data_IF_678746819321
#
_entry.id   IF_678746819321
#
_cell.length_a   1.000
_cell.length_b   1.000
_cell.length_c   1.000
_cell.angle_alpha   90.00
_cell.angle_beta   90.00
_cell.angle_gamma   90.00
#
_symmetry.space_group_name_H-M   'P 1'
#
loop_
_entity.id
_entity.type
_entity.pdbx_description
1 polymer ?
#
# COMPACT_ATOMS: atom_id res chain seq x y z
N UNK A 1 -22.14 -11.51 -17.79
CA UNK A 1 -20.99 -10.83 -18.12
C UNK A 1 -20.95 -9.42 -18.74
N UNK A 2 -20.17 -8.56 -17.79
CA UNK A 2 -20.73 -7.27 -18.49
C UNK A 2 -19.10 -6.55 -19.34
N UNK A 3 -18.83 -5.63 -19.38
CA UNK A 3 -18.08 -4.91 -19.88
C UNK A 3 -16.83 -5.10 -19.64
N UNK A 4 -15.25 -4.51 -19.68
CA UNK A 4 -14.10 -4.57 -18.35
C UNK A 4 -14.26 -3.85 -17.50
N UNK A 5 -15.21 -2.70 -17.82
CA UNK A 5 -15.61 -1.88 -16.38
C UNK A 5 -16.41 -2.53 -15.52
N UNK A 6 -17.05 -3.80 -15.44
CA UNK A 6 -18.07 -4.35 -14.86
C UNK A 6 -16.73 -4.97 -13.87
N UNK A 7 -15.57 -5.36 -14.06
CA UNK A 7 -14.33 -6.25 -13.11
C UNK A 7 -13.33 -4.67 -13.00
N UNK A 8 -13.36 -3.48 -12.90
CA UNK A 8 -12.46 -2.41 -11.93
C UNK A 8 -13.08 -1.59 -11.09
N UNK A 9 -12.18 -2.58 -9.87
CA UNK A 9 -12.58 -1.40 -8.75
C UNK A 9 -12.84 -0.24 -8.53
N UNK A 10 -12.43 0.29 -9.59
CA UNK A 10 -12.11 2.15 -9.23
C UNK A 10 -13.83 2.75 -10.39
N UNK A 11 -14.48 2.01 -10.71
CA UNK A 11 -15.69 2.57 -11.59
C UNK A 11 -16.47 1.93 -10.70
N UNK A 12 -18.04 2.67 -10.43
CA UNK A 12 -19.24 2.96 -9.61
C UNK A 12 -20.24 2.02 -10.84
N UNK A 13 -21.09 1.29 -10.61
CA UNK A 13 -22.31 0.92 -11.17
C UNK A 13 -23.22 1.95 -10.60
N UNK A 14 -23.59 2.59 -12.11
CA UNK A 14 -24.32 3.86 -12.54
C UNK A 14 -25.83 3.77 -13.15
N UNK A 15 -26.63 3.91 -12.51
CA UNK A 15 -27.92 3.34 -12.94
C UNK A 15 -29.12 4.64 -13.17
N UNK A 16 -29.20 4.75 -14.23
CA UNK A 16 -30.53 6.01 -15.17
C UNK A 16 -31.68 5.42 -15.34
N UNK A 17 -32.65 6.50 -15.34
CA UNK A 17 -33.82 6.43 -16.14
C UNK A 17 -34.58 7.47 -16.16
N UNK A 18 -35.24 7.78 -17.91
CA UNK A 18 -35.89 8.26 -18.23
C UNK A 18 -37.06 8.51 -18.75
N UNK A 19 -38.07 9.00 -19.33
CA UNK A 19 -39.39 9.15 -20.09
C UNK A 19 -38.76 9.83 -21.38
N UNK A 20 -39.16 9.21 -21.98
CA UNK A 20 -38.92 10.02 -24.05
C UNK A 20 -40.58 9.05 -24.02
N UNK A 21 -40.97 10.58 -24.65
CA UNK A 21 -41.83 10.49 -25.28
C UNK A 21 -41.75 10.48 -26.78
N UNK A 22 -42.44 9.41 -27.57
CA UNK A 22 -42.35 9.24 -28.50
C UNK A 22 -43.52 9.57 -29.23
N UNK A 23 -43.65 10.57 -30.27
CA UNK A 23 -44.69 11.07 -31.04
C UNK A 23 -44.71 9.98 -32.36
N UNK A 24 -45.82 9.49 -32.52
CA UNK A 24 -46.51 8.32 -33.69
C UNK A 24 -47.41 8.87 -33.58
N UNK A 25 -47.47 9.87 -34.75
CA UNK A 25 -49.10 10.53 -35.16
C UNK A 25 -49.62 11.18 -34.09
N UNK A 26 -51.74 11.13 -34.24
CA UNK A 26 -51.96 12.38 -33.12
C UNK A 26 -51.95 11.47 -31.64
N UNK A 27 -51.60 10.50 -31.57
CA UNK A 27 -50.74 10.11 -30.01
C UNK A 27 -49.75 9.58 -29.56
N UNK A 28 -49.71 10.70 -28.27
CA UNK A 28 -47.98 10.87 -27.80
C UNK A 28 -48.21 9.63 -26.49
N UNK A 29 -47.00 8.93 -26.70
CA UNK A 29 -46.54 7.47 -25.64
C UNK A 29 -45.53 7.49 -25.05
N UNK A 30 -45.64 8.32 -23.98
CA UNK A 30 -44.66 8.28 -22.62
C UNK A 30 -43.76 7.15 -22.76
N UNK A 31 -42.83 6.84 -23.20
CA UNK A 31 -42.44 5.87 -22.39
C UNK A 31 -40.86 5.89 -21.52
N UNK A 32 -41.28 5.05 -20.15
CA UNK A 32 -39.68 4.96 -19.71
C UNK A 32 -38.97 4.38 -20.26
N UNK A 33 -37.09 4.94 -20.36
CA UNK A 33 -36.26 3.61 -20.23
C UNK A 33 -35.51 3.71 -19.22
N UNK A 34 -34.45 2.60 -18.84
CA UNK A 34 -33.63 2.30 -18.09
C UNK A 34 -32.64 2.43 -18.38
N UNK A 35 -31.50 2.94 -18.06
CA UNK A 35 -30.07 2.06 -18.21
C UNK A 35 -29.30 1.55 -17.36
N UNK A 36 -28.61 0.54 -17.26
CA UNK A 36 -27.61 0.53 -16.58
C UNK A 36 -26.18 0.41 -16.66
N UNK A 37 -25.36 1.00 -16.18
CA UNK A 37 -23.73 0.69 -16.33
C UNK A 37 -22.80 -0.03 -15.52
N UNK A 38 -22.54 -1.33 -15.46
CA UNK A 38 -21.80 -2.01 -15.11
C UNK A 38 -20.40 -1.68 -14.44
N UNK A 39 -20.28 -1.57 -13.27
CA UNK A 39 -19.07 -1.16 -12.73
C UNK A 39 -18.50 -1.92 -11.48
N UNK A 40 -17.10 -2.45 -11.25
CA UNK A 40 -17.09 -3.45 -10.22
C UNK A 40 -16.72 -2.89 -8.95
N UNK A 41 -16.62 -1.61 -8.77
CA UNK A 41 -16.10 -1.06 -7.50
C UNK A 41 -17.17 -1.40 -6.27
N UNK A 42 -17.07 -2.12 -5.39
CA UNK A 42 -17.55 -2.06 -4.29
C UNK A 42 -17.83 -0.73 -3.59
N UNK A 43 -19.81 -0.99 -3.08
CA UNK A 43 -20.44 0.11 -2.90
C UNK A 43 -19.77 1.00 -1.53
N UNK A 44 -19.90 -0.17 -0.67
CA UNK A 44 -19.32 -0.16 0.71
C UNK A 44 -17.66 0.73 1.30
N UNK A 45 -17.00 0.46 0.83
CA UNK A 45 -15.22 0.75 0.74
C UNK A 45 -15.59 1.62 -0.75
N UNK A 46 -15.69 2.21 -1.36
CA UNK A 46 -15.62 2.95 -2.80
C UNK A 46 -14.04 2.16 -3.59
N UNK A 47 -14.30 1.11 -3.53
CA UNK A 47 -13.32 0.20 -4.09
C UNK A 47 -11.75 0.69 -3.00
N UNK A 48 -11.81 1.21 -1.96
CA UNK A 48 -10.55 0.65 -1.19
C UNK A 48 -9.88 -0.10 -0.63
N UNK A 49 -11.19 -0.91 -0.84
CA UNK A 49 -10.90 -2.35 0.02
C UNK A 49 -10.80 -2.33 1.69
N UNK A 50 -10.71 -1.00 2.24
CA UNK A 50 -10.64 -1.05 3.67
C UNK A 50 -11.60 -0.14 3.72
N UNK A 51 -12.38 -0.13 4.98
CA UNK A 51 -13.36 0.98 5.58
C UNK A 51 -12.96 1.71 7.06
N UNK A 52 -13.10 2.89 6.69
CA UNK A 52 -12.39 3.87 8.16
C UNK A 52 -13.90 3.30 9.09
N UNK A 53 -12.90 2.87 10.45
CA UNK A 53 -13.36 2.27 11.27
C UNK A 53 -13.08 2.89 12.26
N UNK A 54 -13.80 2.42 13.47
CA UNK A 54 -13.21 3.51 15.02
C UNK A 54 -13.06 2.78 15.48
N UNK A 55 -11.65 2.46 16.27
CA UNK A 55 -11.37 1.85 17.25
C UNK A 55 -12.05 2.09 18.44
N UNK A 56 -12.77 1.96 19.08
CA UNK A 56 -13.98 1.59 20.46
C UNK A 56 -13.28 2.10 21.73
N UNK A 57 -11.67 1.21 21.45
CA UNK A 57 -11.11 1.26 22.73
C UNK A 57 -10.08 2.44 23.04
N UNK A 58 -9.75 3.31 22.00
CA UNK A 58 -9.38 4.45 21.95
C UNK A 58 -10.83 5.83 22.11
N UNK A 59 -11.66 5.40 22.00
CA UNK A 59 -13.33 6.10 22.63
C UNK A 59 -13.54 6.95 24.08
N UNK A 60 -13.12 5.46 24.84
CA UNK A 60 -13.99 5.40 26.22
C UNK A 60 -12.44 4.64 26.84
N UNK A 61 -11.91 5.00 28.82
CA UNK A 61 -11.91 4.00 29.62
C UNK A 61 -12.73 3.10 29.93
N UNK A 62 -12.36 1.68 29.99
CA UNK A 62 -13.30 1.37 30.24
C UNK A 62 -13.80 1.00 31.81
N UNK A 63 -12.42 1.09 32.35
CA UNK A 63 -12.01 0.99 34.28
C UNK A 63 -12.67 2.52 34.67
N UNK A 64 -13.48 3.39 33.74
CA UNK A 64 -14.29 4.51 34.92
C UNK A 64 -15.59 4.73 34.52
N UNK A 65 -16.54 5.16 34.83
CA UNK A 65 -17.62 5.65 34.71
C UNK A 65 -18.35 7.12 33.57
N UNK A 66 -19.25 6.60 32.87
CA UNK A 66 -19.64 8.17 32.49
C UNK A 66 -19.21 9.65 33.30
N UNK A 67 -19.96 9.19 34.50
CA UNK A 67 -19.65 10.52 34.98
C UNK A 67 -17.95 10.68 35.94
N UNK A 68 -17.16 9.98 35.78
CA UNK A 68 -15.78 9.66 36.06
C UNK A 68 -14.87 10.54 35.23
N UNK A 69 -15.28 10.71 33.75
CA UNK A 69 -14.87 10.86 32.62
C UNK A 69 -14.52 9.82 31.74
N UNK A 70 -15.21 8.96 31.54
CA UNK A 70 -14.36 7.39 30.58
C UNK A 70 -14.16 7.49 29.00
N UNK A 71 -14.79 9.05 29.00
CA UNK A 71 -15.03 9.01 27.52
C UNK A 71 -13.77 10.00 27.01
N UNK A 72 -12.97 9.52 26.55
CA UNK A 72 -11.83 9.73 26.17
C UNK A 72 -11.29 11.02 24.89
N UNK A 73 -12.96 10.97 23.77
CA UNK A 73 -13.09 12.18 22.82
C UNK A 73 -12.73 13.19 23.04
N UNK A 74 -12.06 14.26 22.58
CA UNK A 74 -12.04 15.68 22.83
C UNK A 74 -13.14 16.90 22.90
N UNK A 75 -13.02 16.87 23.90
CA UNK A 75 -14.55 17.74 23.83
C UNK A 75 -15.41 17.17 24.88
N UNK A 76 -15.22 15.73 25.01
CA UNK A 76 -16.53 15.08 26.06
C UNK A 76 -16.25 15.37 27.31
N UNK A 77 -15.82 16.05 27.98
CA UNK A 77 -15.86 16.06 29.03
C UNK A 77 -16.98 15.60 30.55
N UNK A 78 -17.18 15.44 31.63
CA UNK A 78 -18.31 14.74 32.40
C UNK A 78 -19.14 16.13 32.29
N UNK A 79 -19.05 17.24 32.58
CA UNK A 79 -19.67 18.66 32.19
C UNK A 79 -20.01 18.95 31.13
N UNK A 80 -19.34 18.72 30.08
CA UNK A 80 -19.58 19.22 28.45
C UNK A 80 -21.51 18.47 28.11
N UNK A 81 -22.07 19.02 27.70
CA UNK A 81 -23.30 19.33 27.14
C UNK A 81 -23.37 17.53 26.14
N UNK A 82 -22.80 17.32 25.44
CA UNK A 82 -22.94 16.22 24.87
C UNK A 82 -22.89 15.01 25.59
N UNK A 83 -21.70 15.25 27.14
CA UNK A 83 -22.18 13.73 27.90
C UNK A 83 -23.01 14.16 29.23
N UNK A 84 -23.77 15.15 28.95
CA UNK A 84 -25.03 15.17 29.56
C UNK A 84 -25.99 15.07 29.51
N UNK A 85 -26.53 15.19 28.09
CA UNK A 85 -27.47 13.94 27.42
C UNK A 85 -27.17 12.75 27.27
N UNK A 86 -25.88 11.63 27.43
CA UNK A 86 -25.76 10.87 27.89
C UNK A 86 -26.31 10.29 29.12
N UNK A 87 -25.78 11.08 30.02
CA UNK A 87 -25.72 10.60 31.49
C UNK A 87 -27.57 10.53 31.99
N UNK A 88 -28.10 11.87 30.91
CA UNK A 88 -29.42 11.85 31.11
C UNK A 88 -30.74 11.51 30.66
N UNK A 89 -30.14 10.31 29.86
CA UNK A 89 -30.67 9.83 28.87
C UNK A 89 -32.00 8.36 29.40
N UNK A 90 -31.26 8.22 30.47
CA UNK A 90 -31.99 6.44 31.13
C UNK A 90 -31.54 5.48 30.16
N UNK A 91 -30.76 5.65 29.16
CA UNK A 91 -30.72 4.26 28.52
C UNK A 91 -29.19 3.38 28.88
N UNK A 92 -28.83 4.23 29.45
CA UNK A 92 -26.92 3.44 30.59
C UNK A 92 -27.31 4.03 32.15
N UNK A 93 -26.54 3.14 32.67
CA UNK A 93 -26.09 3.57 34.23
C UNK A 93 -24.68 4.61 34.16
N UNK A 94 -25.08 5.84 34.56
CA UNK A 94 -24.02 6.85 34.55
C UNK A 94 -22.45 6.34 35.67
N UNK A 95 -22.61 5.96 36.26
CA UNK A 95 -22.06 5.35 37.83
C UNK A 95 -21.32 4.16 37.67
N UNK A 96 -21.98 3.39 36.76
CA UNK A 96 -21.28 1.87 36.38
C UNK A 96 -20.16 1.96 35.85
N UNK A 97 -19.08 1.46 35.98
CA UNK A 97 -17.66 1.14 35.07
C UNK A 97 -17.83 0.79 33.82
N UNK A 98 -17.57 1.06 32.77
CA UNK A 98 -17.89 0.64 31.33
C UNK A 98 -17.87 -0.49 30.92
N UNK A 99 -16.64 -1.18 31.64
CA UNK A 99 -16.45 -2.74 31.71
C UNK A 99 -17.41 -3.40 32.19
N UNK A 100 -18.50 -2.79 32.98
CA UNK A 100 -19.14 -4.12 33.83
C UNK A 100 -21.07 -3.38 33.00
N UNK A 101 -20.96 -2.89 32.04
CA UNK A 101 -22.16 -2.48 30.96
C UNK A 101 -22.65 -4.12 30.46
N UNK A 102 -23.65 -4.31 30.51
CA UNK A 102 -24.12 -5.47 29.86
C UNK A 102 -24.25 -5.16 28.36
N UNK A 103 -24.33 -5.99 27.73
CA UNK A 103 -24.70 -5.97 25.76
C UNK A 103 -25.52 -4.81 25.54
N UNK A 104 -26.33 -4.69 26.20
CA UNK A 104 -27.29 -3.63 25.51
C UNK A 104 -27.18 -2.50 26.40
N UNK A 105 -26.42 -2.23 27.45
CA UNK A 105 -26.22 -1.10 27.79
C UNK A 105 -24.89 -0.36 26.66
N UNK A 106 -24.22 -1.38 26.68
CA UNK A 106 -22.64 -1.33 25.89
C UNK A 106 -23.18 -1.05 24.08
N UNK A 107 -24.40 -1.48 23.74
CA UNK A 107 -24.98 -0.76 22.74
C UNK A 107 -24.91 0.01 22.27
N UNK A 108 -25.98 0.92 23.34
CA UNK A 108 -26.54 1.46 23.30
C UNK A 108 -26.05 2.73 23.35
N UNK A 109 -25.05 2.72 24.53
CA UNK A 109 -23.67 3.74 24.79
C UNK A 109 -22.81 3.71 23.35
N UNK A 110 -23.11 2.83 22.41
CA UNK A 110 -21.94 2.75 21.21
C UNK A 110 -22.26 3.62 20.29
N UNK A 111 -23.86 2.11 19.65
CA UNK A 111 -24.02 2.38 18.54
C UNK A 111 -25.37 2.38 18.19
N UNK A 112 -26.51 3.04 19.14
CA UNK A 112 -27.37 3.57 19.23
C UNK A 112 -27.91 4.51 18.27
N UNK A 113 -28.32 4.15 17.44
CA UNK A 113 -29.26 4.92 16.04
C UNK A 113 -29.80 6.72 17.00
N UNK A 114 -29.64 7.42 15.95
CA UNK A 114 -30.31 8.82 16.46
C UNK A 114 -31.72 8.68 16.99
N UNK A 115 -32.06 8.77 18.68
CA UNK A 115 -32.99 8.53 18.86
C UNK A 115 -33.67 9.67 20.05
N UNK A 116 -34.95 10.20 19.77
CA UNK A 116 -35.26 11.32 20.26
C UNK A 116 -35.47 10.93 21.90
N UNK A 117 -34.96 11.86 22.80
CA UNK A 117 -35.03 11.19 24.69
C UNK A 117 -36.27 12.56 25.19
N UNK A 118 -36.51 12.70 26.56
CA UNK A 118 -37.11 13.65 26.32
C UNK A 118 -36.32 13.98 27.99
N UNK A 119 -35.34 14.91 28.23
CA UNK A 119 -34.54 15.48 28.90
C UNK A 119 -35.01 16.99 29.56
N UNK A 120 -35.19 16.79 30.97
CA UNK A 120 -35.70 18.08 31.66
C UNK A 120 -36.52 19.37 30.42
N UNK A 121 -37.59 18.13 30.24
CA UNK A 121 -38.64 18.88 29.85
C UNK A 121 -38.24 19.12 28.62
N UNK A 122 -37.16 18.95 28.02
CA UNK A 122 -36.98 19.43 26.29
C UNK A 122 -36.78 18.18 25.66
N UNK A 123 -37.44 17.92 24.51
CA UNK A 123 -36.56 17.07 23.55
C UNK A 123 -35.45 17.23 23.42
N UNK A 124 -34.95 15.97 23.63
CA UNK A 124 -32.68 15.95 22.70
C UNK A 124 -32.62 14.78 21.97
N UNK A 125 -32.02 14.74 20.88
CA UNK A 125 -31.35 13.67 20.39
C UNK A 125 -30.37 13.10 21.04
N UNK A 126 -30.61 12.07 21.39
CA UNK A 126 -29.21 10.90 21.84
C UNK A 126 -29.23 10.02 20.97
N UNK A 127 -27.46 9.87 20.70
CA UNK A 127 -26.74 8.97 19.54
C UNK A 127 -25.61 8.02 20.43
N UNK A 128 -25.53 7.18 19.63
CA UNK A 128 -24.56 6.46 20.32
C UNK A 128 -22.60 7.07 20.17
N UNK A 129 -21.70 6.93 20.89
CA UNK A 129 -20.61 7.78 20.75
C UNK A 129 -20.46 7.57 19.59
N UNK A 130 -19.99 6.12 18.61
CA UNK A 130 -19.34 6.37 17.62
C UNK A 130 -20.10 6.75 16.61
N UNK A 131 -21.66 6.83 16.39
CA UNK A 131 -22.63 7.45 15.54
C UNK A 131 -21.98 8.95 15.83
N UNK A 132 -22.12 9.63 16.32
CA UNK A 132 -21.87 10.78 16.84
C UNK A 132 -20.50 10.95 16.37
N UNK A 133 -19.26 10.71 16.57
CA UNK A 133 -18.08 10.71 16.37
C UNK A 133 -17.95 10.19 14.71
N UNK A 134 -18.29 9.54 14.25
CA UNK A 134 -18.10 9.17 12.83
C UNK A 134 -19.15 10.83 12.29
N UNK A 135 -19.95 11.07 12.42
CA UNK A 135 -20.90 12.36 12.06
C UNK A 135 -20.15 13.59 12.60
N UNK A 136 -19.19 13.69 13.94
CA UNK A 136 -18.40 15.04 13.90
C UNK A 136 -17.38 14.90 13.25
N UNK A 137 -16.22 13.74 12.99
CA UNK A 137 -14.99 14.23 12.95
C UNK A 137 -14.94 13.61 11.49
N UNK A 138 -15.49 12.26 11.07
CA UNK A 138 -14.84 11.99 9.81
C UNK A 138 -15.61 12.10 8.84
N UNK A 139 -16.90 13.61 8.86
CA UNK A 139 -17.69 13.97 7.80
C UNK A 139 -16.51 14.81 7.37
N UNK A 140 -15.37 15.66 7.77
CA UNK A 140 -14.52 16.82 7.58
C UNK A 140 -13.32 16.58 6.90
N UNK A 141 -12.81 17.05 6.17
CA UNK A 141 -11.61 16.90 5.64
C UNK A 141 -10.58 17.05 6.90
N UNK A 142 -9.68 16.03 6.93
CA UNK A 142 -8.71 16.13 8.02
C UNK A 142 -7.66 16.73 8.29
N UNK A 143 -7.71 17.56 6.83
CA UNK A 143 -6.05 18.63 7.33
C UNK A 143 -6.87 19.93 7.53
N UNK A 144 -8.35 20.29 7.70
CA UNK A 144 -8.89 21.21 8.25
C UNK A 144 -9.61 21.02 9.87
N UNK A 145 -8.84 20.05 10.47
CA UNK A 145 -9.46 19.83 12.00
C UNK A 145 -7.44 20.58 12.71
N UNK A 146 -8.40 20.70 13.72
CA UNK A 146 -7.64 21.04 14.85
C UNK A 146 -6.29 20.15 15.15
N UNK A 147 -5.35 20.54 16.01
CA UNK A 147 -4.34 19.52 15.97
C UNK A 147 -4.14 18.28 16.52
N UNK A 148 -4.99 18.67 17.77
CA UNK A 148 -5.62 17.34 19.20
C UNK A 148 -6.19 16.57 18.60
N UNK A 149 -7.81 17.25 17.64
CA UNK A 149 -8.46 16.81 17.00
C UNK A 149 -7.87 15.44 16.36
N UNK A 150 -6.83 15.82 15.27
CA UNK A 150 -6.50 15.34 14.18
C UNK A 150 -5.51 13.99 14.82
N UNK A 151 -5.02 14.38 16.28
CA UNK A 151 -3.99 13.27 16.80
C UNK A 151 -5.10 12.18 16.96
N UNK A 152 -5.97 12.62 17.89
CA UNK A 152 -7.42 11.88 18.44
C UNK A 152 -7.76 10.84 17.40
N UNK A 153 -7.90 11.60 16.07
CA UNK A 153 -8.75 11.13 14.45
C UNK A 153 -7.68 9.81 14.15
N UNK A 154 -6.42 10.29 14.21
CA UNK A 154 -5.22 9.61 13.69
C UNK A 154 -5.24 7.95 14.47
N UNK A 155 -5.21 8.09 15.90
CA UNK A 155 -5.09 7.43 16.76
C UNK A 155 -6.24 6.48 16.87
N UNK A 156 -7.72 7.25 16.66
CA UNK A 156 -9.20 6.24 16.97
C UNK A 156 -9.69 5.11 15.56
N UNK A 157 -9.66 6.43 14.71
CA UNK A 157 -9.21 5.64 13.17
C UNK A 157 -8.62 4.32 12.94
N UNK A 158 -9.14 3.16 12.69
CA UNK A 158 -8.49 2.15 12.34
C UNK A 158 -8.73 1.79 10.51
N UNK A 159 -8.47 1.26 10.24
CA UNK A 159 -8.51 0.65 8.65
C UNK A 159 -9.18 -0.76 8.95
N UNK A 160 -10.15 -1.09 8.66
CA UNK A 160 -10.46 -3.05 8.80
C UNK A 160 -10.81 -2.99 7.22
N UNK A 161 -10.64 -4.44 7.21
CA UNK A 161 -11.05 -5.16 5.81
C UNK A 161 -12.60 -4.82 5.71
N UNK A 162 -12.90 -3.95 4.71
CA UNK A 162 -13.90 -4.13 4.19
C UNK A 162 -15.03 -5.07 4.49
N UNK A 163 -16.12 -5.69 5.41
CA UNK A 163 -16.43 -6.91 5.32
C UNK A 163 -17.58 -7.30 4.41
N UNK A 164 -17.69 -6.26 3.03
CA UNK A 164 -18.81 -6.70 2.13
C UNK A 164 -17.95 -7.27 1.25
N UNK A 165 -16.75 -7.02 0.66
CA UNK A 165 -15.81 -7.47 -0.18
C UNK A 165 -15.21 -8.01 0.11
N UNK A 166 -14.58 -8.32 1.50
CA UNK A 166 -13.28 -8.90 2.33
C UNK A 166 -11.66 -8.14 1.62
N UNK A 167 -11.96 -7.08 1.86
CA UNK A 167 -10.72 -6.46 1.40
C UNK A 167 -10.49 -6.06 -0.52
N UNK A 168 -11.10 -7.43 -1.09
CA UNK A 168 -10.90 -7.16 -2.64
C UNK A 168 -11.47 -6.33 -3.51
N UNK A 169 -11.80 -5.02 -3.02
CA UNK A 169 -12.59 -4.24 -3.51
C UNK A 169 -13.64 -4.23 -4.44
N UNK A 170 -13.69 -5.26 -5.11
CA UNK A 170 -14.92 -5.47 -6.27
C UNK A 170 -16.41 -5.69 -5.19
N UNK A 171 -17.32 -5.27 -5.77
CA UNK A 171 -18.79 -6.20 -5.63
C UNK A 171 -18.99 -7.74 -6.22
N UNK A 172 -20.04 -8.00 -5.73
CA UNK A 172 -20.10 -9.44 -5.71
C UNK A 172 -20.84 -9.72 -7.19
N UNK A 173 -21.20 -9.20 -7.69
CA UNK A 173 -21.02 -9.05 -9.22
C UNK A 173 -19.82 -9.61 -9.81
N UNK A 174 -18.73 -8.96 -9.97
CA UNK A 174 -17.05 -9.05 -10.36
C UNK A 174 -16.63 -9.88 -9.60
N UNK A 175 -16.42 -10.47 -8.31
CA UNK A 175 -16.42 -11.65 -7.61
C UNK A 175 -16.83 -13.15 -8.11
N UNK A 176 -18.11 -12.90 -8.66
CA UNK A 176 -19.39 -14.34 -9.06
C UNK A 176 -18.64 -14.85 -10.46
N UNK A 177 -18.25 -13.65 -11.24
CA UNK A 177 -17.58 -13.99 -12.62
C UNK A 177 -16.36 -14.86 -12.18
N UNK A 178 -16.18 -16.15 -12.46
CA UNK A 178 -14.96 -17.07 -12.48
C UNK A 178 -14.88 -17.79 -13.93
N UNK A 179 -13.22 -17.83 -13.77
CA UNK A 179 -12.78 -18.67 -15.08
C UNK A 179 -11.81 -19.84 -14.31
N UNK A 180 -12.55 -20.78 -14.54
CA UNK A 180 -12.45 -21.90 -13.87
C UNK A 180 -11.90 -22.06 -12.67
N UNK A 181 -13.42 -21.43 -11.90
CA UNK A 181 -13.43 -21.72 -10.10
C UNK A 181 -13.09 -20.47 -9.77
N UNK A 182 -11.70 -19.82 -10.03
CA UNK A 182 -11.30 -18.67 -10.18
C UNK A 182 -11.88 -17.23 -10.29
N UNK A 183 -12.12 -16.01 -9.38
CA UNK A 183 -12.48 -14.87 -9.64
C UNK A 183 -11.05 -14.10 -9.77
N UNK A 184 -11.28 -12.87 -10.62
CA UNK A 184 -10.56 -11.71 -10.86
C UNK A 184 -9.93 -11.37 -9.24
N UNK A 185 -10.57 -11.23 -8.12
CA UNK A 185 -10.32 -10.85 -7.09
C UNK A 185 -8.98 -12.26 -6.82
N UNK A 186 -9.32 -13.44 -6.92
CA UNK A 186 -8.55 -14.29 -6.18
C UNK A 186 -7.35 -14.38 -7.06
N UNK A 187 -7.46 -14.12 -8.55
CA UNK A 187 -6.26 -14.00 -9.52
C UNK A 187 -5.29 -13.11 -8.88
N UNK A 188 -5.78 -11.63 -8.62
CA UNK A 188 -5.09 -10.77 -8.46
C UNK A 188 -4.31 -10.75 -6.94
N UNK A 189 -5.05 -11.81 -6.39
CA UNK A 189 -4.48 -12.08 -4.29
C UNK A 189 -2.97 -13.50 -4.71
N UNK A 190 -3.43 -14.30 -5.82
CA UNK A 190 -2.25 -15.23 -6.49
C UNK A 190 -0.92 -14.49 -6.31
N UNK A 191 0.16 -15.19 -6.14
CA UNK A 191 1.35 -14.40 -6.19
C UNK A 191 1.95 -14.70 -7.81
N UNK A 192 2.79 -13.38 -8.27
CA UNK A 192 2.67 -13.83 -9.92
C UNK A 192 2.81 -14.88 -10.76
N UNK A 193 4.03 -15.54 -10.12
CA UNK A 193 4.63 -16.80 -10.37
C UNK A 193 3.32 -17.64 -10.57
N UNK A 194 2.68 -17.62 -9.34
CA UNK A 194 1.12 -18.80 -9.44
C UNK A 194 0.22 -18.31 -10.52
N UNK A 195 0.32 -17.34 -10.81
CA UNK A 195 -0.79 -16.92 -11.59
C UNK A 195 0.20 -16.94 -13.04
N UNK A 196 0.99 -16.53 -13.53
CA UNK A 196 1.77 -16.44 -14.75
C UNK A 196 1.01 -18.42 -15.18
N UNK A 197 1.61 -19.13 -13.98
CA UNK A 197 1.48 -20.59 -14.29
C UNK A 197 0.16 -20.95 -14.52
N UNK A 198 -1.22 -20.39 -14.06
CA UNK A 198 -2.55 -20.26 -14.01
C UNK A 198 -2.66 -19.62 -15.36
N UNK A 199 -2.23 -18.72 -15.69
CA UNK A 199 -3.03 -18.03 -17.18
C UNK A 199 -2.39 -19.12 -18.57
N UNK A 200 -1.21 -19.50 -18.02
CA UNK A 200 -0.28 -20.62 -19.00
C UNK A 200 -1.24 -22.06 -19.26
N UNK A 201 -1.89 -22.08 -17.84
CA UNK A 201 -2.72 -23.45 -18.31
C UNK A 201 -4.59 -22.95 -18.92
N UNK A 202 -4.68 -21.77 -19.46
CA UNK A 202 -6.00 -21.55 -20.28
C UNK A 202 -5.93 -22.18 -21.53
N UNK A 203 -6.71 -22.48 -22.31
CA UNK A 203 -7.02 -23.33 -23.68
C UNK A 203 -8.01 -22.50 -24.14
N UNK A 204 -8.12 -21.46 -24.08
CA UNK A 204 -9.42 -20.34 -24.86
C UNK A 204 -9.00 -19.70 -25.89
N UNK A 205 -9.05 -20.45 -27.48
CA UNK A 205 -8.83 -19.87 -28.35
C UNK A 205 -9.26 -18.41 -29.03
N UNK A 206 -10.80 -18.21 -28.48
CA UNK A 206 -11.41 -16.93 -28.98
C UNK A 206 -10.75 -15.97 -28.50
N UNK A 207 -9.78 -16.05 -27.10
CA UNK A 207 -9.48 -14.50 -26.67
C UNK A 207 -7.25 -14.89 -26.63
N UNK A 208 -7.23 -15.79 -27.48
CA UNK A 208 -5.95 -16.11 -27.64
C UNK A 208 -4.76 -14.61 -27.70
N UNK A 209 -4.88 -13.96 -28.18
CA UNK A 209 -3.84 -13.01 -28.31
C UNK A 209 -4.12 -12.27 -26.93
N UNK A 210 -4.77 -11.72 -25.90
CA UNK A 210 -5.37 -11.57 -24.71
C UNK A 210 -4.37 -11.84 -23.78
N UNK A 211 -4.81 -13.48 -24.09
CA UNK A 211 -3.92 -14.48 -23.11
C UNK A 211 -2.52 -14.40 -23.60
N UNK A 212 -1.74 -14.06 -24.31
CA UNK A 212 -0.76 -14.71 -24.72
C UNK A 212 0.17 -12.92 -24.27
N UNK A 213 -0.80 -11.46 -23.90
CA UNK A 213 -0.28 -10.61 -23.78
C UNK A 213 -0.20 -10.33 -22.50
N UNK A 214 -1.40 -11.27 -21.68
CA UNK A 214 -1.49 -11.36 -20.66
C UNK A 214 -0.22 -12.35 -19.85
N UNK A 215 0.11 -13.28 -20.24
CA UNK A 215 1.45 -14.54 -20.47
C UNK A 215 2.88 -13.60 -20.39
N UNK A 216 2.87 -13.03 -21.23
CA UNK A 216 4.52 -12.17 -21.75
C UNK A 216 4.85 -10.88 -20.66
N UNK A 217 3.60 -10.52 -20.51
CA UNK A 217 3.65 -9.64 -18.78
C UNK A 217 3.79 -10.07 -17.34
N UNK A 218 3.42 -11.17 -17.41
CA UNK A 218 3.53 -11.83 -16.00
C UNK A 218 4.81 -12.48 -16.11
N UNK A 219 5.04 -13.00 -17.01
CA UNK A 219 6.49 -13.69 -17.15
C UNK A 219 7.83 -13.06 -17.15
N UNK A 220 7.58 -10.95 -17.44
CA UNK A 220 8.66 -9.91 -17.19
C UNK A 220 8.49 -9.71 -16.15
N UNK A 221 7.08 -9.89 -15.07
CA UNK A 221 7.37 -9.90 -13.61
C UNK A 221 8.50 -10.66 -12.90
N UNK A 222 8.36 -12.12 -13.35
CA UNK A 222 9.17 -13.16 -12.85
C UNK A 222 10.04 -13.43 -13.50
N UNK A 223 10.88 -13.23 -14.45
CA UNK A 223 12.01 -12.45 -15.12
C UNK A 223 13.17 -12.28 -14.13
N UNK A 224 12.56 -10.59 -13.79
CA UNK A 224 13.02 -9.62 -12.99
C UNK A 224 12.70 -9.93 -11.62
N UNK A 225 12.49 -10.82 -11.21
CA UNK A 225 12.11 -11.43 -9.61
C UNK A 225 11.50 -10.50 -8.58
N UNK A 226 10.03 -10.31 -9.46
CA UNK A 226 9.31 -9.24 -8.74
C UNK A 226 8.31 -11.28 -8.76
N UNK A 227 8.06 -12.10 -8.90
CA UNK A 227 7.17 -13.15 -9.23
C UNK A 227 6.32 -13.61 -7.39
N UNK A 228 6.86 -12.94 -6.63
CA UNK A 228 7.05 -13.35 -5.11
C UNK A 228 5.63 -12.13 -4.86
N UNK A 229 5.54 -11.02 -5.38
CA UNK A 229 4.37 -10.31 -5.02
C UNK A 229 3.00 -10.79 -5.85
N UNK A 230 1.76 -10.34 -5.26
CA UNK A 230 0.48 -10.07 -5.58
C UNK A 230 0.31 -8.82 -6.58
N UNK A 231 -0.82 -9.08 -7.31
CA UNK A 231 -1.22 -7.71 -8.05
C UNK A 231 -2.25 -6.82 -7.50
N UNK A 232 -3.30 -7.21 -6.12
CA UNK A 232 -3.61 -6.91 -5.01
C UNK A 232 -2.65 -5.96 -4.18
N UNK A 233 -1.52 -6.02 -4.19
CA UNK A 233 -0.39 -5.62 -2.97
C UNK A 233 -0.52 -4.32 -3.37
N UNK A 234 -1.06 -3.37 -2.33
CA UNK A 234 -0.50 -1.70 -2.77
C UNK A 234 0.60 -1.12 -3.02
N UNK A 235 0.51 -0.59 -4.12
CA UNK A 235 1.80 0.19 -4.69
C UNK A 235 2.75 1.29 -3.33
N UNK A 236 2.27 2.04 -2.48
CA UNK A 236 2.75 2.41 -1.62
C UNK A 236 3.25 1.85 -0.54
N UNK A 237 3.57 0.29 -0.65
CA UNK A 237 3.59 -1.02 0.43
C UNK A 237 5.07 -1.15 -0.59
N UNK A 238 5.62 -1.01 -1.05
CA UNK A 238 6.47 -1.62 -2.52
C UNK A 238 7.89 -0.91 -2.17
N UNK A 239 9.01 -1.60 -1.89
CA UNK A 239 10.51 -1.11 -1.62
C UNK A 239 10.46 -0.27 -2.89
N UNK A 240 11.62 0.73 -2.32
CA UNK A 240 12.29 1.57 -3.66
C UNK A 240 12.98 0.79 -5.06
N UNK A 241 13.45 -0.65 -4.64
CA UNK A 241 13.65 -1.13 -5.97
C UNK A 241 12.55 -2.12 -5.90
N UNK A 242 11.62 -2.61 -5.67
CA UNK A 242 10.51 -3.30 -6.07
C UNK A 242 10.22 -1.85 -7.11
N UNK A 243 9.67 -1.23 -6.59
CA UNK A 243 8.88 0.00 -7.32
C UNK A 243 9.29 0.42 -8.41
N UNK A 244 10.72 0.04 -8.54
CA UNK A 244 11.75 0.81 -9.68
C UNK A 244 12.07 -0.29 -10.88
N UNK A 245 12.18 -1.36 -10.24
CA UNK A 245 11.32 -2.79 -10.97
C UNK A 245 10.07 -2.85 -11.77
N UNK A 246 9.37 -2.74 -11.18
CA UNK A 246 7.63 -2.82 -11.52
C UNK A 246 7.45 -1.46 -12.84
N UNK A 247 8.58 -0.36 -12.81
CA UNK A 247 8.12 0.28 -13.46
C UNK A 247 9.07 -0.30 -14.64
N UNK A 248 9.99 -0.86 -14.68
CA UNK A 248 11.09 -1.19 -15.70
C UNK A 248 10.17 -2.09 -16.64
N UNK A 249 8.94 -2.93 -16.28
CA UNK A 249 8.02 -4.33 -16.86
C UNK A 249 7.32 -3.66 -18.10
N UNK A 250 6.92 -2.15 -17.52
CA UNK A 250 6.00 -1.67 -18.56
C UNK A 250 7.17 -1.57 -19.83
N UNK A 251 8.04 -0.80 -19.78
CA UNK A 251 9.48 -1.11 -20.89
C UNK A 251 9.42 -2.09 -21.62
N UNK A 252 9.54 -3.05 -20.62
CA UNK A 252 10.22 -4.28 -21.44
C UNK A 252 8.84 -5.33 -22.23
N UNK A 253 7.69 -5.15 -21.79
CA UNK A 253 6.29 -5.38 -22.50
C UNK A 253 6.48 -4.47 -23.72
N UNK A 254 7.21 -2.80 -23.74
CA UNK A 254 6.85 -2.30 -24.75
C UNK A 254 7.39 -2.94 -26.42
N UNK A 255 6.59 -2.46 -27.63
CA UNK A 255 7.68 -2.51 -28.57
C UNK A 255 8.04 -1.39 -29.31
N UNK A 256 8.54 -0.57 -28.20
CA UNK A 256 9.26 0.55 -28.58
C UNK A 256 10.86 0.22 -28.85
N UNK A 257 11.39 0.83 -30.07
CA UNK A 257 12.55 0.41 -30.71
C UNK A 257 13.38 2.22 -30.90
N UNK A 258 14.14 2.42 -30.84
CA UNK A 258 15.19 3.73 -31.24
C UNK A 258 14.71 4.85 -29.89
N UNK A 259 14.67 4.08 -28.75
CA UNK A 259 14.29 4.76 -27.60
C UNK A 259 15.65 5.36 -26.57
N UNK A 260 15.58 6.32 -26.45
CA UNK A 260 16.74 6.74 -25.33
C UNK A 260 16.22 6.38 -24.22
N UNK A 261 16.79 5.34 -23.44
CA UNK A 261 16.16 5.20 -21.42
C UNK A 261 17.68 5.94 -21.18
N UNK A 262 16.71 6.99 -19.95
CA UNK A 262 17.94 7.14 -19.27
C UNK A 262 17.11 6.96 -17.42
N UNK A 263 18.71 5.59 -16.86
CA UNK A 263 18.16 5.77 -15.69
C UNK A 263 19.03 6.37 -14.65
N UNK A 264 18.38 6.53 -13.88
CA UNK A 264 19.17 7.29 -12.66
C UNK A 264 19.21 5.85 -11.24
N UNK A 265 20.70 5.86 -10.76
CA UNK A 265 20.99 4.67 -10.14
C UNK A 265 20.03 3.43 -9.46
N UNK A 266 19.77 2.74 -11.31
CA UNK A 266 18.54 1.64 -11.56
C UNK A 266 18.32 0.46 -9.78
N UNK A 267 19.83 0.16 -9.54
CA UNK A 267 20.19 -0.61 -8.34
C UNK A 267 20.12 0.17 -7.10
N UNK A 268 19.37 1.18 -6.49
CA UNK A 268 19.64 1.34 -5.87
C UNK A 268 18.27 0.60 -4.38
N UNK A 269 18.96 0.71 -3.50
CA UNK A 269 18.32 -0.61 -2.80
C UNK A 269 17.84 -2.20 -2.93
N UNK A 270 18.70 -2.27 -4.14
CA UNK A 270 18.64 -3.56 -4.59
C UNK A 270 20.12 -4.66 -3.85
N UNK A 271 19.41 -5.98 -3.29
CA UNK A 271 20.32 -6.64 -2.90
C UNK A 271 21.54 -6.84 -3.88
N UNK A 272 22.41 -7.68 -3.70
CA UNK A 272 23.31 -8.11 -4.74
C UNK A 272 22.97 -8.74 -5.58
N UNK A 273 22.31 -10.03 -5.50
CA UNK A 273 21.75 -11.20 -5.95
C UNK A 273 20.68 -10.33 -6.79
N UNK A 274 20.10 -9.47 -6.57
CA UNK A 274 18.97 -8.87 -7.83
C UNK A 274 19.74 -7.87 -8.46
N UNK A 275 20.70 -7.72 -8.57
CA UNK A 275 21.56 -6.89 -9.58
C UNK A 275 21.84 -7.49 -10.63
N UNK A 276 22.59 -8.98 -11.03
CA UNK A 276 22.34 -9.78 -11.87
C UNK A 276 21.09 -9.40 -12.75
N UNK A 277 19.75 -9.77 -11.92
CA UNK A 277 18.95 -9.46 -13.19
C UNK A 277 18.60 -8.01 -13.23
N UNK A 278 18.98 -7.00 -12.70
CA UNK A 278 18.90 -5.55 -13.20
C UNK A 278 19.72 -5.67 -14.77
N UNK A 279 20.80 -6.11 -14.34
CA UNK A 279 21.63 -6.23 -15.64
C UNK A 279 21.25 -6.59 -16.87
N UNK A 280 20.68 -7.98 -16.89
CA UNK A 280 20.14 -8.61 -18.06
C UNK A 280 18.93 -8.15 -17.95
N UNK A 281 18.26 -7.29 -17.49
CA UNK A 281 17.29 -6.31 -18.58
C UNK A 281 17.97 -4.97 -18.64
N UNK A 282 18.44 -4.56 -18.89
CA UNK A 282 19.28 -3.52 -18.99
C UNK A 282 19.92 -4.14 -20.42
N UNK A 283 20.89 -4.92 -20.56
CA UNK A 283 21.26 -5.39 -21.41
C UNK A 283 20.13 -5.69 -22.77
N UNK A 284 19.02 -6.37 -22.13
CA UNK A 284 17.38 -6.82 -22.86
C UNK A 284 17.35 -5.90 -23.50
N UNK A 285 17.04 -4.49 -22.73
CA UNK A 285 16.78 -3.13 -23.13
C UNK A 285 17.26 -2.72 -24.51
N UNK A 286 18.67 -3.07 -24.35
CA UNK A 286 19.60 -2.07 -25.19
C UNK A 286 19.45 -3.16 -26.42
N UNK A 287 19.60 -4.29 -26.48
CA UNK A 287 19.42 -5.39 -27.48
C UNK A 287 17.86 -5.36 -28.19
N UNK A 288 17.20 -5.16 -27.90
CA UNK A 288 15.87 -4.36 -28.43
C UNK A 288 16.29 -2.84 -29.65
N UNK A 289 17.06 -2.97 -29.45
CA UNK A 289 17.52 -1.52 -30.65
C UNK A 289 17.59 -0.05 -29.65
N UNK A 290 17.53 -0.45 -28.84
CA UNK A 290 17.37 1.21 -27.75
C UNK A 290 18.71 1.38 -27.26
N UNK A 291 19.20 2.35 -26.59
CA UNK A 291 20.25 3.11 -26.36
C UNK A 291 19.84 3.56 -24.88
N UNK A 292 20.76 2.84 -23.95
CA UNK A 292 20.37 2.48 -22.68
C UNK A 292 21.65 3.40 -22.02
N UNK A 293 20.99 4.68 -21.18
CA UNK A 293 22.42 5.20 -20.39
C UNK A 293 21.64 4.99 -19.02
N UNK A 294 22.74 4.58 -18.46
CA UNK A 294 23.28 4.32 -17.01
C UNK A 294 24.10 5.27 -16.20
N UNK A 295 23.48 6.08 -14.75
CA UNK A 295 24.12 6.84 -13.91
C UNK A 295 24.36 5.70 -13.30
N UNK A 296 25.32 5.32 -12.58
CA UNK A 296 25.40 3.81 -11.22
C UNK A 296 27.13 4.19 -11.08
N UNK A 297 27.06 4.07 -10.16
CA UNK A 297 28.14 3.70 -9.10
C UNK A 297 28.71 2.25 -8.44
N UNK A 298 28.17 1.14 -8.53
CA UNK A 298 28.10 -0.35 -8.46
C UNK A 298 29.09 -0.77 -9.79
N UNK A 299 30.17 -1.57 -9.18
CA UNK A 299 31.43 -2.07 -9.98
C UNK A 299 30.55 -3.51 -10.83
N UNK A 300 29.48 -4.08 -9.97
CA UNK A 300 28.44 -4.76 -11.19
C UNK A 300 27.89 -4.52 -12.22
N UNK A 301 27.34 -3.09 -12.15
CA UNK A 301 26.49 -2.62 -13.25
C UNK A 301 27.54 -1.88 -14.52
N UNK A 302 28.73 -1.40 -14.03
CA UNK A 302 30.05 -0.87 -14.31
C UNK A 302 30.23 -1.66 -15.59
N UNK A 303 30.15 -2.95 -14.90
CA UNK A 303 31.18 -4.69 -16.27
C UNK A 303 30.17 -4.70 -17.04
N UNK A 304 29.30 -4.06 -17.14
CA UNK A 304 28.37 -4.69 -17.91
C UNK A 304 27.98 -3.74 -19.46
N UNK A 305 28.80 -2.43 -19.01
CA UNK A 305 28.39 -1.73 -19.62
C UNK A 305 29.37 -1.74 -21.45
N UNK A 306 28.63 -1.14 -22.42
CA UNK A 306 29.48 -1.22 -23.47
C UNK A 306 30.47 0.12 -23.72
N UNK A 307 29.90 1.04 -22.96
CA UNK A 307 30.75 2.37 -23.35
C UNK A 307 30.20 3.06 -21.51
N UNK A 308 31.49 3.29 -21.21
CA UNK A 308 31.79 4.05 -20.25
C UNK A 308 32.38 5.76 -20.42
N UNK A 309 31.54 6.44 -19.73
CA UNK A 309 31.62 8.28 -19.11
C UNK A 309 32.09 7.94 -17.74
N UNK A 310 32.96 8.49 -17.46
CA UNK A 310 33.89 8.76 -16.14
C UNK A 310 33.82 10.76 -15.82
N UNK A 311 33.14 10.86 -15.21
CA UNK A 311 32.92 12.64 -14.80
C UNK A 311 33.80 12.74 -13.20
N UNK A 312 34.98 13.78 -13.24
CA UNK A 312 35.00 13.77 -11.77
C UNK A 312 35.96 15.29 -12.41
N UNK A 313 36.83 15.42 -11.89
CA UNK A 313 37.79 14.65 -10.84
C UNK A 313 36.81 14.85 -9.11
N UNK A 314 36.17 15.86 -9.14
CA UNK A 314 35.12 16.01 -7.90
C UNK A 314 33.87 16.04 -8.08
N UNK A 315 33.31 16.67 -6.99
CA UNK A 315 32.26 16.89 -6.94
C UNK A 315 31.85 18.57 -7.02
N UNK A 316 31.04 19.54 -7.51
CA UNK A 316 30.65 20.93 -7.15
C UNK A 316 31.58 21.68 -8.73
N UNK A 317 32.25 22.52 -7.98
CA UNK A 317 33.15 23.22 -8.84
C UNK A 317 34.65 22.99 -9.13
N UNK A 318 34.86 21.75 -8.56
CA UNK A 318 35.85 20.55 -8.82
C UNK A 318 35.37 19.25 -9.88
N UNK A 319 33.93 19.33 -10.35
CA UNK A 319 33.42 18.35 -10.52
C UNK A 319 33.17 18.98 -12.68
N UNK A 320 32.23 18.16 -13.32
CA UNK A 320 31.57 18.06 -14.72
C UNK A 320 32.50 18.20 -15.87
N UNK A 321 33.87 17.80 -15.35
CA UNK A 321 34.94 17.27 -17.05
C UNK A 321 34.99 15.86 -17.11
N UNK A 322 34.93 15.69 -17.94
CA UNK A 322 34.52 14.25 -18.77
C UNK A 322 36.25 13.71 -18.36
N UNK A 323 36.61 12.66 -17.45
CA UNK A 323 37.56 12.31 -17.40
C UNK A 323 37.83 10.95 -17.89
N UNK A 324 37.28 10.75 -18.37
CA UNK A 324 37.40 9.17 -18.83
C UNK A 324 36.22 9.08 -19.89
N UNK A 325 36.44 8.61 -20.93
CA UNK A 325 35.21 8.02 -22.12
C UNK A 325 35.89 6.93 -22.85
N UNK A 326 35.48 5.96 -23.05
CA UNK A 326 35.94 4.27 -23.66
C UNK A 326 35.14 3.32 -23.04
N UNK A 327 35.75 1.83 -23.16
CA UNK A 327 35.69 0.98 -22.57
C UNK A 327 35.95 0.42 -20.88
N UNK A 328 35.18 -0.22 -20.36
CA UNK A 328 35.04 -0.72 -19.26
C UNK A 328 37.06 -1.03 -18.82
N UNK A 329 37.52 -1.93 -19.69
CA UNK A 329 38.77 -2.14 -19.73
C UNK A 329 39.92 -0.69 -19.72
N UNK A 330 39.73 0.24 -20.71
CA UNK A 330 40.45 1.16 -20.79
C UNK A 330 39.97 2.04 -19.23
N UNK A 331 38.69 2.24 -18.39
CA UNK A 331 38.50 2.34 -17.11
C UNK A 331 39.07 1.86 -16.48
N UNK A 332 39.24 0.77 -16.23
CA UNK A 332 40.67 -0.02 -15.19
C UNK A 332 41.79 0.11 -15.40
N UNK A 333 42.40 0.57 -16.97
CA UNK A 333 43.48 1.14 -16.35
C UNK A 333 43.82 2.53 -16.75
N UNK A 334 42.95 3.31 -16.69
CA UNK A 334 43.13 4.26 -16.11
C UNK A 334 43.20 5.27 -15.21
N UNK A 335 44.15 6.55 -14.94
CA UNK A 335 44.11 7.21 -13.70
C UNK A 335 43.12 7.73 -12.99
N UNK A 336 41.71 7.76 -13.55
CA UNK A 336 40.81 8.31 -12.73
C UNK A 336 40.59 7.49 -11.71
N UNK A 337 39.51 8.62 -10.51
CA UNK A 337 39.25 7.61 -9.64
C UNK A 337 38.48 6.86 -9.51
N UNK A 338 37.68 6.90 -10.05
CA UNK A 338 36.62 5.48 -10.60
C UNK A 338 37.75 4.02 -11.20
N UNK A 339 38.37 4.32 -12.12
CA UNK A 339 39.43 3.14 -12.37
C UNK A 339 39.91 2.86 -11.55
N UNK A 340 40.48 3.77 -10.41
CA UNK A 340 41.27 2.90 -9.42
C UNK A 340 40.12 1.82 -8.54
N UNK A 341 39.47 2.71 -8.06
CA UNK A 341 38.53 2.02 -6.90
C UNK A 341 37.27 0.34 -8.05
N UNK A 342 37.34 0.59 -8.69
CA UNK A 342 36.76 -0.86 -9.54
C UNK A 342 37.31 -2.04 -8.98
N UNK A 343 38.83 -2.19 -8.97
CA UNK A 343 39.36 -3.30 -7.95
C UNK A 343 39.51 -3.03 -6.87
N UNK A 344 39.03 -2.24 -6.00
CA UNK A 344 39.00 -2.39 -4.32
C UNK A 344 38.03 -3.52 -3.78
N UNK A 345 39.20 -4.09 -2.80
CA UNK A 345 38.39 -5.05 -2.52
C UNK A 345 38.28 -4.98 -1.11
N UNK A 346 37.16 -4.82 -0.38
CA UNK A 346 37.07 -4.85 0.97
C UNK A 346 37.45 -6.03 2.00
N UNK A 347 38.59 -5.88 2.67
CA UNK A 347 39.28 -6.99 3.48
C UNK A 347 38.37 -6.49 4.90
N UNK A 348 38.02 -8.14 5.37
CA UNK A 348 37.55 -7.83 6.58
C UNK A 348 38.42 -7.16 7.72
N UNK A 349 37.89 -6.50 9.18
CA UNK A 349 38.78 -6.09 10.13
C UNK A 349 38.93 -7.48 11.01
N UNK A 350 40.73 -7.08 11.10
CA UNK A 350 41.04 -8.26 12.15
C UNK A 350 40.53 -8.47 13.81
N UNK A 351 39.82 -7.41 14.04
CA UNK A 351 39.70 -7.24 15.28
C UNK A 351 38.32 -6.47 15.08
N UNK A 352 37.17 -7.50 16.01
CA UNK A 352 35.68 -7.14 15.95
C UNK A 352 35.49 -5.89 17.72
N UNK A 353 34.74 -5.42 17.50
CA UNK A 353 33.89 -4.82 18.69
C UNK A 353 33.62 -5.67 19.78
N UNK A 354 33.44 -5.90 21.34
CA UNK A 354 32.61 -6.58 22.13
C UNK A 354 31.58 -5.96 22.37
N UNK A 355 30.30 -6.72 21.88
CA UNK A 355 29.00 -6.10 22.95
C UNK A 355 29.04 -5.43 24.50
N UNK A 356 28.19 -4.50 24.42
CA UNK A 356 28.07 -3.81 25.77
C UNK A 356 26.90 -4.00 25.94
N UNK A 357 26.31 -5.48 25.96
CA UNK A 357 24.83 -5.84 26.57
C UNK A 357 23.61 -5.93 25.21
N UNK A 358 22.68 -6.36 25.30
CA UNK A 358 21.79 -6.95 23.91
C UNK A 358 20.13 -5.77 24.44
N UNK A 359 19.80 -5.67 23.03
CA UNK A 359 18.29 -5.19 23.12
C UNK A 359 17.68 -6.29 22.28
N UNK A 360 16.58 -7.18 23.41
CA UNK A 360 15.68 -8.59 22.94
C UNK A 360 14.63 -8.30 22.26
N UNK A 361 14.91 -8.82 21.01
CA UNK A 361 13.10 -8.82 20.00
C UNK A 361 12.93 -9.98 20.53
N UNK A 362 11.53 -10.51 20.76
CA UNK A 362 11.27 -11.40 20.97
C UNK A 362 9.83 -11.75 20.61
N UNK A 363 9.33 -13.08 20.09
CA UNK A 363 8.03 -13.56 19.36
C UNK A 363 7.29 -12.43 18.48
N UNK A 364 8.60 -12.22 17.61
CA UNK A 364 7.80 -10.75 16.40
C UNK A 364 7.30 -12.07 15.42
N UNK A 365 6.14 -11.46 14.95
CA UNK A 365 5.14 -12.36 14.54
C UNK A 365 4.28 -11.23 12.96
N UNK A 366 4.81 -10.70 12.94
CA UNK A 366 4.33 -9.15 12.29
C UNK A 366 4.58 -9.40 10.86
N UNK A 367 3.70 -9.32 9.68
CA UNK A 367 3.64 -10.29 8.12
C UNK A 367 4.52 -11.24 7.89
N UNK A 368 5.26 -10.96 7.12
CA UNK A 368 6.07 -12.39 6.81
C UNK A 368 6.98 -13.44 8.27
N UNK A 369 6.90 -11.91 9.04
CA UNK A 369 7.85 -12.83 10.43
C UNK A 369 7.27 -14.16 10.76
N UNK A 370 8.33 -15.08 11.06
CA UNK A 370 7.47 -16.29 11.87
C UNK A 370 8.52 -16.41 13.07
N UNK A 371 7.59 -15.78 14.25
CA UNK A 371 8.47 -16.01 15.92
C UNK A 371 9.67 -15.92 16.09
N UNK A 372 9.51 -14.58 15.97
CA UNK A 372 11.15 -14.36 15.58
C UNK A 372 11.77 -13.66 16.92
N UNK A 373 13.49 -14.54 17.45
CA UNK A 373 13.42 -14.35 18.16
C UNK A 373 15.13 -13.60 17.94
N UNK A 374 16.00 -11.98 18.44
CA UNK A 374 16.72 -11.97 18.02
C UNK A 374 17.73 -10.45 19.01
N UNK A 375 18.41 -11.01 19.33
CA UNK A 375 19.46 -9.71 20.29
C UNK A 375 20.44 -9.18 19.16
N UNK A 376 19.81 -7.74 19.50
CA UNK A 376 20.84 -6.35 18.78
C UNK A 376 21.53 -6.21 20.02
N UNK A 377 23.17 -6.24 19.43
CA UNK A 377 23.96 -5.16 20.54
C UNK A 377 23.87 -4.19 20.41
N UNK A 378 23.71 -3.14 21.40
CA UNK A 378 23.73 -1.88 21.11
C UNK A 378 25.15 -1.43 20.96
N UNK A 379 25.52 -0.37 20.16
CA UNK A 379 26.63 0.37 19.55
C UNK A 379 27.09 1.04 21.56
N UNK A 380 28.18 0.61 21.47
CA UNK A 380 29.06 1.38 23.57
C UNK A 380 28.94 2.69 22.46
N UNK A 381 29.10 3.13 23.57
CA UNK A 381 29.09 5.30 23.88
C UNK A 381 29.94 5.18 23.69
N UNK A 382 30.57 5.46 22.66
CA UNK A 382 32.25 6.46 21.81
C UNK A 382 31.82 6.47 20.40
N UNK A 383 31.47 8.10 20.17
CA UNK A 383 31.86 8.94 18.87
C UNK A 383 30.48 9.00 18.34
N UNK A 384 29.98 10.73 18.34
CA UNK A 384 29.50 11.21 17.69
C UNK A 384 27.94 10.75 17.32
N UNK A 385 27.27 11.22 17.70
CA UNK A 385 25.42 11.73 17.31
C UNK A 385 25.44 11.39 15.71
N UNK A 386 25.18 10.27 15.36
CA UNK A 386 24.43 10.36 14.05
C UNK A 386 23.08 10.08 14.22
N UNK A 387 21.86 11.04 14.56
CA UNK A 387 20.48 10.56 14.49
C UNK A 387 20.32 9.80 13.14
N UNK A 388 19.18 9.03 13.32
CA UNK A 388 18.57 8.42 11.91
C UNK A 388 19.27 7.09 12.15
N UNK A 389 17.45 6.13 11.67
CA UNK A 389 17.86 4.84 11.67
C UNK A 389 17.52 3.56 12.10
N UNK A 390 16.11 3.51 12.63
CA UNK A 390 15.83 2.20 12.63
C UNK A 390 14.18 2.23 12.61
N UNK A 391 13.86 2.35 10.93
CA UNK A 391 12.25 2.77 10.78
C UNK A 391 12.55 1.43 9.76
N UNK A 392 11.68 0.62 9.94
CA UNK A 392 10.62 0.02 8.79
C UNK A 392 11.64 -0.96 8.07
N UNK A 393 12.68 -1.34 8.05
CA UNK A 393 13.51 -2.21 6.54
C UNK A 393 13.57 -3.86 7.39
N UNK A 394 12.99 -3.97 8.40
CA UNK A 394 12.72 -5.56 8.76
C UNK A 394 11.82 -6.32 7.76
N UNK A 395 10.89 -6.12 7.26
CA UNK A 395 10.10 -6.38 5.71
C UNK A 395 10.72 -7.18 4.40
N UNK A 396 11.86 -7.03 4.46
CA UNK A 396 12.77 -8.33 3.54
C UNK A 396 13.25 -9.12 3.85
N UNK A 397 13.81 -9.39 5.29
CA UNK A 397 14.72 -10.63 5.70
C UNK A 397 14.35 -12.10 5.37
N UNK A 398 15.04 -12.28 3.83
CA UNK A 398 14.62 -13.73 3.85
C UNK A 398 14.91 -15.05 5.05
N UNK A 399 14.38 -15.49 5.80
CA UNK A 399 15.23 -17.01 6.06
C UNK A 399 14.61 -18.03 5.33
N UNK A 400 16.07 -18.24 4.61
CA UNK A 400 16.18 -19.27 3.50
C UNK A 400 16.58 -20.19 4.61
N UNK A 401 15.58 -21.19 4.49
CA UNK A 401 15.37 -22.62 5.29
C UNK A 401 15.97 -23.73 4.49
N UNK A 402 16.94 -24.56 4.69
CA UNK A 402 17.59 -25.21 4.20
C UNK A 402 18.96 -25.11 3.20
#
# INVERSE_FOLDING_TARGET
>A
MGPPNAFSFNIASVHGGGALTVDRGPEQKTVRRTFSLAGGMCPRCEGRGQVTDIDVTQLYDPDKSVNEGAITVPGYKPTSWPVQIIVASGLIDPDKPIRDYTDTELHNFLYREATKVRISNTNQTYEGLVVRVRRSFLSKDRDALQPHIRAFVDRAVTFRTCPDCDGTRLNEAARSSKIRGISIADACAMQISDLAEWVRSLDEPSVAPLVATLQHTLDSFVEIGLGYLSLDRPSGTLSGGEAQRVRMVRHLGSSLTDVTYVFDEPTIGLHPHDIQRMNELLLRLRDKGNTVLVVEHKPEVIAIADHVIDLGPGAGAQGGTVCFAGTVDGLRASSTLTGRHLGDRVALKDTVRTPVGKLEIRGATTHNLKNVDVDIPPRGAGGGHRGGWFGQEFAGARVDSG
#
